data_IF_934628950418
#
_entry.id   IF_934628950418
#
_cell.length_a   1.000
_cell.length_b   1.000
_cell.length_c   1.000
_cell.angle_alpha   90.00
_cell.angle_beta   90.00
_cell.angle_gamma   90.00
#
_symmetry.space_group_name_H-M   'P 1'
#
loop_
_entity.id
_entity.type
_entity.pdbx_description
1 polymer ?
#
# COMPACT_ATOMS: atom_id res chain seq x y z
N UNK A 1 -14.75 -12.80 -11.70
CA UNK A 1 -13.76 -13.19 -12.32
C UNK A 1 -12.35 -13.16 -11.29
N UNK A 2 -11.88 -14.18 -11.19
CA UNK A 2 -10.52 -14.26 -9.88
C UNK A 2 -9.75 -13.22 -10.28
N UNK A 3 -9.73 -11.99 -9.50
CA UNK A 3 -8.16 -11.36 -9.21
C UNK A 3 -7.05 -11.73 -9.10
N UNK A 4 -6.19 -11.21 -10.41
CA UNK A 4 -4.62 -11.91 -10.49
C UNK A 4 -3.69 -10.88 -9.79
N UNK A 5 -2.75 -11.00 -9.31
CA UNK A 5 -1.94 -10.35 -9.03
C UNK A 5 -0.91 -9.95 -10.53
N UNK A 6 -0.41 -9.69 -10.99
CA UNK A 6 0.82 -8.88 -11.87
C UNK A 6 1.73 -9.29 -12.52
N UNK A 7 2.00 -10.24 -11.17
CA UNK A 7 3.10 -11.01 -11.28
C UNK A 7 2.64 -12.48 -11.29
N UNK A 8 1.98 -12.71 -11.88
CA UNK A 8 1.04 -14.24 -11.95
C UNK A 8 0.88 -15.05 -10.96
N UNK A 9 1.20 -14.56 -9.67
CA UNK A 9 1.08 -15.37 -8.64
C UNK A 9 -0.36 -15.11 -7.75
N UNK A 10 -0.93 -15.96 -6.45
CA UNK A 10 -1.43 -15.67 -5.28
C UNK A 10 -1.37 -14.82 -4.85
N UNK A 11 -0.80 -13.47 -4.90
CA UNK A 11 -0.47 -12.23 -4.10
C UNK A 11 -1.86 -11.64 -3.41
N UNK A 12 -3.01 -11.94 -4.10
CA UNK A 12 -4.41 -11.70 -3.29
C UNK A 12 -5.04 -12.30 -2.76
N UNK A 13 -5.33 -12.29 -1.58
CA UNK A 13 -6.01 -13.35 -0.89
C UNK A 13 -7.40 -12.33 -0.29
N UNK A 14 -8.35 -12.83 -0.32
CA UNK A 14 -10.01 -12.51 1.34
C UNK A 14 -8.57 -11.52 2.38
N UNK A 15 -9.67 -10.39 2.60
CA UNK A 15 -8.71 -9.57 3.83
C UNK A 15 -9.35 -10.70 4.88
N UNK A 16 -10.44 -11.06 4.96
CA UNK A 16 -10.53 -12.52 6.15
C UNK A 16 -9.42 -13.38 6.29
N UNK A 17 -8.72 -14.19 5.57
CA UNK A 17 -8.10 -14.84 5.35
C UNK A 17 -6.74 -14.21 5.53
N UNK A 18 -6.01 -12.74 4.96
CA UNK A 18 -5.22 -12.18 6.02
C UNK A 18 -5.42 -11.97 7.45
N UNK A 19 -6.45 -11.77 8.02
CA UNK A 19 -6.15 -10.99 9.55
C UNK A 19 -6.40 -12.62 10.11
N UNK A 20 -6.96 -13.44 9.83
CA UNK A 20 -6.91 -14.73 10.69
C UNK A 20 -6.10 -15.38 11.66
N UNK A 21 -4.98 -15.10 11.14
CA UNK A 21 -3.48 -15.27 11.95
C UNK A 21 -2.64 -14.32 11.99
N UNK A 22 -3.06 -12.84 11.74
CA UNK A 22 -2.28 -11.80 11.26
C UNK A 22 -1.39 -11.42 12.62
N UNK A 23 -2.02 -11.98 14.07
CA UNK A 23 -1.12 -11.48 15.20
C UNK A 23 0.24 -12.42 15.43
N UNK A 24 0.04 -12.98 14.94
CA UNK A 24 0.90 -14.62 15.00
C UNK A 24 2.08 -14.36 13.18
N UNK A 25 1.46 -13.75 12.76
CA UNK A 25 1.99 -13.77 10.96
C UNK A 25 3.62 -13.39 11.33
N UNK A 26 3.87 -12.08 12.07
CA UNK A 26 5.61 -11.74 12.47
C UNK A 26 6.12 -12.70 13.96
N UNK A 27 5.57 -12.92 14.18
CA UNK A 27 5.26 -13.65 15.55
C UNK A 27 6.95 -14.58 15.47
N UNK A 28 8.01 -14.43 16.57
CA UNK A 28 9.10 -15.11 16.39
C UNK A 28 8.45 -16.48 17.28
N UNK A 29 9.03 -17.65 16.23
CA UNK A 29 8.76 -18.93 17.28
C UNK A 29 9.91 -19.18 18.60
N UNK A 30 10.00 -19.84 19.48
CA UNK A 30 10.75 -20.17 20.54
C UNK A 30 12.28 -20.19 20.03
N UNK A 31 12.23 -20.87 18.88
CA UNK A 31 13.93 -21.05 18.43
C UNK A 31 14.10 -19.85 17.11
N UNK A 32 13.42 -18.79 17.14
CA UNK A 32 14.41 -17.91 16.79
C UNK A 32 15.30 -17.10 17.40
N UNK A 33 16.08 -16.97 17.14
CA UNK A 33 17.30 -16.10 17.13
C UNK A 33 17.38 -14.62 17.06
N UNK A 34 17.32 -13.80 18.17
CA UNK A 34 17.77 -12.37 18.07
C UNK A 34 18.92 -11.55 17.82
N UNK A 35 19.50 -11.32 16.76
CA UNK A 35 20.76 -10.44 16.46
C UNK A 35 20.47 -9.00 16.95
N UNK A 36 21.29 -8.77 17.54
CA UNK A 36 21.59 -6.78 18.16
C UNK A 36 22.60 -6.37 17.34
N UNK A 37 21.51 -5.90 15.70
CA UNK A 37 22.59 -5.12 14.69
C UNK A 37 22.52 -3.64 14.90
N UNK A 38 23.58 -2.94 15.23
CA UNK A 38 23.91 -1.32 15.52
C UNK A 38 22.72 -1.13 14.14
N UNK A 39 21.78 -0.39 13.83
CA UNK A 39 21.53 0.40 12.52
C UNK A 39 22.20 1.65 12.44
N UNK A 40 23.20 2.12 13.20
CA UNK A 40 23.73 3.48 12.53
C UNK A 40 25.15 2.88 12.71
N UNK A 41 25.60 1.95 12.82
CA UNK A 41 26.95 1.53 13.17
C UNK A 41 27.03 0.55 11.57
N UNK A 42 28.38 0.92 11.30
CA UNK A 42 28.49 0.08 9.71
C UNK A 42 28.39 -1.44 9.82
N UNK A 43 28.06 -2.17 9.18
CA UNK A 43 27.88 -3.79 9.02
C UNK A 43 29.12 -4.39 9.43
N UNK A 44 29.97 -3.79 8.24
CA UNK A 44 30.86 -4.58 8.13
C UNK A 44 32.54 -4.58 9.68
N UNK A 45 31.80 -3.22 10.44
CA UNK A 45 32.62 -3.39 11.35
C UNK A 45 31.65 -4.26 12.72
N UNK A 46 30.58 -4.83 12.37
CA UNK A 46 29.79 -5.76 13.53
C UNK A 46 29.93 -7.46 13.59
N UNK A 47 29.64 -7.46 11.70
CA UNK A 47 29.63 -8.78 11.58
C UNK A 47 30.60 -9.18 10.06
N UNK A 48 31.52 -10.47 9.87
CA UNK A 48 32.04 -10.82 9.27
C UNK A 48 30.86 -11.01 8.08
N UNK A 49 31.13 -10.04 6.83
CA UNK A 49 30.18 -10.50 5.62
C UNK A 49 29.64 -11.43 4.92
N UNK A 50 31.09 -12.31 5.22
CA UNK A 50 31.16 -13.56 4.20
C UNK A 50 30.53 -14.52 5.06
N UNK A 51 29.83 -14.32 6.16
CA UNK A 51 29.48 -14.79 7.14
C UNK A 51 27.64 -15.28 6.81
N UNK A 52 27.45 -13.64 6.08
CA UNK A 52 26.16 -13.36 5.84
C UNK A 52 25.73 -14.07 4.68
N UNK A 53 24.79 -15.43 4.78
CA UNK A 53 24.49 -15.97 3.75
C UNK A 53 22.77 -16.17 3.82
N UNK A 54 21.66 -17.28 3.12
CA UNK A 54 20.58 -17.37 2.81
C UNK A 54 20.56 -18.49 4.45
N UNK A 55 21.40 -18.51 5.13
CA UNK A 55 21.10 -19.64 6.19
C UNK A 55 21.49 -18.46 7.65
N UNK A 56 22.47 -17.57 7.33
CA UNK A 56 22.28 -16.48 8.31
C UNK A 56 21.08 -16.17 9.37
N UNK A 57 20.96 -16.13 10.54
CA UNK A 57 19.69 -15.85 11.16
C UNK A 57 18.63 -16.90 10.92
N UNK A 58 18.64 -17.87 10.06
CA UNK A 58 17.41 -18.81 9.91
C UNK A 58 17.11 -19.52 11.13
N UNK A 59 15.42 -19.41 11.37
CA UNK A 59 14.74 -20.55 12.24
C UNK A 59 14.26 -21.63 11.45
N UNK A 60 13.73 -22.45 11.85
CA UNK A 60 13.45 -23.83 11.08
C UNK A 60 11.93 -23.50 10.95
N UNK A 61 11.45 -22.08 11.89
CA UNK A 61 9.77 -21.63 11.11
C UNK A 61 10.02 -21.43 9.87
N UNK A 62 10.63 -21.30 9.38
CA UNK A 62 10.94 -20.63 8.16
C UNK A 62 11.11 -18.72 8.48
N UNK A 63 11.46 -18.12 9.22
CA UNK A 63 11.29 -16.86 9.21
C UNK A 63 12.90 -15.98 9.83
N UNK A 64 12.90 -14.53 9.46
CA UNK A 64 14.43 -14.14 10.01
C UNK A 64 13.84 -13.01 10.52
N UNK A 65 14.78 -12.27 11.80
CA UNK A 65 14.36 -10.98 11.67
C UNK A 65 14.62 -10.10 10.93
N UNK A 66 13.80 -8.85 10.65
CA UNK A 66 14.09 -7.67 10.04
C UNK A 66 15.06 -7.44 9.61
N UNK A 67 16.07 -7.06 10.74
CA UNK A 67 17.33 -6.45 10.63
C UNK A 67 18.69 -7.53 10.57
N UNK A 68 18.36 -8.10 9.99
CA UNK A 68 19.05 -9.93 9.61
C UNK A 68 18.53 -9.67 8.11
N UNK A 69 17.53 -9.80 7.45
CA UNK A 69 17.09 -9.75 6.44
C UNK A 69 17.79 -8.60 5.64
N UNK A 70 17.90 -7.49 6.27
CA UNK A 70 17.83 -6.26 5.86
C UNK A 70 19.66 -6.25 6.04
N UNK A 71 20.42 -6.83 6.69
CA UNK A 71 21.86 -7.05 6.94
C UNK A 71 22.25 -7.87 5.61
N UNK A 72 21.41 -8.61 5.16
CA UNK A 72 22.16 -9.40 3.80
C UNK A 72 21.84 -8.78 2.85
N UNK A 73 20.50 -8.06 2.93
CA UNK A 73 20.41 -7.07 1.54
C UNK A 73 21.50 -6.23 1.15
N UNK A 74 21.77 -5.66 2.72
CA UNK A 74 23.28 -4.85 2.61
C UNK A 74 24.44 -5.32 1.90
N UNK A 75 24.48 -6.72 2.71
CA UNK A 75 25.74 -7.10 2.18
C UNK A 75 25.45 -7.55 0.62
N UNK A 76 24.48 -8.08 -0.01
CA UNK A 76 24.45 -7.89 -1.05
C UNK A 76 24.62 -6.39 -2.48
N UNK A 77 23.91 -5.43 -1.75
CA UNK A 77 24.51 -4.64 -2.04
C UNK A 77 26.12 -3.97 -1.94
N UNK A 78 26.60 -4.39 -1.10
CA UNK A 78 28.17 -3.86 -0.73
C UNK A 78 29.07 -4.99 -1.76
N UNK A 79 28.61 -6.25 -2.15
CA UNK A 79 29.06 -7.09 -2.75
C UNK A 79 29.25 -6.38 -4.56
N UNK A 80 28.06 -6.34 -4.92
CA UNK A 80 27.62 -5.47 -6.00
C UNK A 80 28.33 -3.98 -6.18
N UNK A 81 28.64 -3.97 -5.00
CA UNK A 81 29.70 -1.95 -5.67
C UNK A 81 28.41 -0.91 -5.22
N UNK A 82 27.04 -1.25 -5.45
CA UNK A 82 26.27 0.12 -4.50
C UNK A 82 26.53 0.50 -3.52
N UNK A 83 26.74 -0.21 -2.46
CA UNK A 83 27.42 0.51 -1.36
C UNK A 83 28.49 0.25 -0.87
N UNK A 84 29.19 1.12 0.27
CA UNK A 84 30.39 0.90 0.19
C UNK A 84 30.68 0.23 2.13
N UNK A 85 31.60 -0.11 2.38
CA UNK A 85 31.71 -0.77 4.03
C UNK A 85 31.59 -0.43 5.11
N UNK A 86 31.46 1.15 4.75
CA UNK A 86 30.84 2.13 5.40
C UNK A 86 29.42 2.22 5.57
N UNK A 87 28.48 1.65 4.80
CA UNK A 87 26.87 1.50 4.64
C UNK A 87 26.35 1.28 6.14
N UNK A 88 25.25 1.12 6.48
CA UNK A 88 24.67 1.18 7.50
C UNK A 88 23.19 0.57 7.29
N UNK A 89 22.29 -0.09 8.40
CA UNK A 89 21.28 -0.53 7.78
C UNK A 89 20.12 0.73 7.71
N UNK A 90 20.36 1.57 8.13
CA UNK A 90 19.94 2.91 7.98
C UNK A 90 19.41 3.81 7.15
N UNK A 91 20.74 3.33 5.83
CA UNK A 91 20.95 3.99 4.88
C UNK A 91 20.96 3.11 3.70
N UNK A 92 20.76 1.30 3.66
CA UNK A 92 20.81 0.77 3.08
C UNK A 92 19.41 0.60 2.08
N UNK A 93 18.27 0.56 2.50
CA UNK A 93 16.88 0.46 1.51
C UNK A 93 15.90 1.14 2.45
N UNK A 94 14.72 1.05 2.02
CA UNK A 94 13.33 1.03 2.94
C UNK A 94 13.26 0.06 3.12
N UNK A 95 12.78 -0.50 3.83
CA UNK A 95 11.64 -1.80 3.88
C UNK A 95 10.35 -1.96 4.33
N UNK A 96 9.45 -2.25 3.16
CA UNK A 96 7.96 -2.10 3.05
C UNK A 96 7.44 -3.68 3.35
N UNK A 97 7.28 -3.89 4.92
CA UNK A 97 6.95 -5.05 4.74
C UNK A 97 5.45 -5.72 4.70
N UNK A 98 4.85 -7.02 3.84
CA UNK A 98 3.53 -7.02 3.50
C UNK A 98 3.07 -8.64 4.36
N UNK A 99 2.31 -8.43 5.17
CA UNK A 99 1.18 -7.23 5.20
C UNK A 99 1.51 -6.36 6.16
N UNK A 100 1.44 -4.91 5.73
CA UNK A 100 1.79 -3.77 6.90
C UNK A 100 0.90 -4.02 7.69
N UNK A 101 1.21 -4.37 8.88
CA UNK A 101 0.75 -4.62 10.20
C UNK A 101 1.42 -3.83 11.53
N UNK A 102 1.01 -3.00 12.35
CA UNK A 102 1.65 -2.39 13.38
C UNK A 102 2.04 -3.71 14.51
N UNK A 103 3.22 -3.43 14.42
CA UNK A 103 4.07 -4.54 16.01
C UNK A 103 4.56 -3.74 16.23
N UNK A 104 4.74 -4.18 17.65
CA UNK A 104 5.71 -3.71 19.17
C UNK A 104 7.10 -3.78 18.97
N UNK A 105 7.61 -4.82 18.32
CA UNK A 105 8.31 -5.58 18.77
C UNK A 105 9.06 -5.49 17.12
N UNK A 106 10.60 -5.71 16.51
CA UNK A 106 11.05 -5.74 15.42
C UNK A 106 10.28 -7.09 14.40
N UNK A 107 10.10 -7.19 13.40
CA UNK A 107 9.37 -8.06 12.96
C UNK A 107 9.85 -9.68 12.47
N UNK A 108 9.52 -10.84 12.61
CA UNK A 108 10.38 -11.98 12.11
C UNK A 108 9.73 -12.42 10.84
N UNK A 109 10.18 -11.97 9.54
CA UNK A 109 10.11 -11.87 8.40
C UNK A 109 9.39 -13.63 7.90
N UNK A 110 8.29 -13.61 6.93
CA UNK A 110 8.72 -15.05 6.12
C UNK A 110 9.11 -15.03 4.73
N UNK A 111 9.28 -15.76 4.17
CA UNK A 111 9.42 -15.40 2.53
C UNK A 111 8.01 -14.37 2.12
N UNK A 112 8.95 -14.07 0.96
CA UNK A 112 8.30 -13.15 -0.20
C UNK A 112 6.99 -12.34 0.91
N UNK A 113 7.90 -11.54 2.55
CA UNK A 113 6.79 -11.01 2.73
C UNK A 113 7.18 -9.16 2.78
N UNK A 114 8.60 -8.85 2.19
CA UNK A 114 9.07 -7.92 2.40
C UNK A 114 9.38 -7.36 0.29
N UNK A 115 8.98 -6.10 0.62
CA UNK A 115 9.32 -5.05 -0.67
C UNK A 115 10.81 -4.02 -0.15
N UNK A 116 11.67 -4.06 -0.81
CA UNK A 116 12.67 -2.77 -0.52
C UNK A 116 12.28 -1.99 -1.82
N UNK A 117 12.83 -0.43 -0.97
CA UNK A 117 12.95 0.53 -2.03
C UNK A 117 14.31 1.11 -1.79
N UNK A 118 14.66 1.32 -2.43
CA UNK A 118 16.27 2.08 -2.61
C UNK A 118 16.63 3.34 -3.84
N UNK A 119 17.01 4.35 -3.80
CA UNK A 119 17.26 5.42 -5.16
C UNK A 119 18.56 4.74 -5.78
N UNK A 120 19.42 4.35 -4.96
CA UNK A 120 20.80 3.58 -5.74
C UNK A 120 20.66 2.04 -6.30
N UNK A 121 19.74 1.64 -6.18
CA UNK A 121 19.32 0.16 -6.99
C UNK A 121 19.98 0.07 -8.10
N UNK A 122 20.70 -1.07 -8.88
CA UNK A 122 19.98 -1.43 -10.02
C UNK A 122 19.84 -2.61 -10.45
N UNK A 123 19.34 -2.95 -11.69
CA UNK A 123 18.66 -4.56 -11.73
C UNK A 123 19.27 -5.67 -11.61
N UNK A 124 21.26 -5.86 -11.55
CA UNK A 124 21.53 -6.87 -11.57
C UNK A 124 21.57 -7.09 -9.79
N UNK A 125 22.08 -5.93 -9.24
CA UNK A 125 21.87 -6.52 -7.71
C UNK A 125 20.27 -6.73 -7.34
N UNK A 126 19.09 -6.09 -7.31
CA UNK A 126 18.02 -6.37 -7.74
C UNK A 126 17.46 -8.01 -7.86
N UNK A 127 17.65 -8.43 -8.76
CA UNK A 127 17.98 -9.76 -8.89
C UNK A 127 18.61 -10.68 -8.70
N UNK A 128 19.46 -10.50 -7.99
CA UNK A 128 20.84 -11.61 -7.20
C UNK A 128 20.07 -10.93 -5.67
N UNK A 129 19.62 -9.83 -5.08
CA UNK A 129 17.99 -9.86 -3.77
C UNK A 129 17.57 -10.75 -3.79
N UNK A 130 16.45 -10.76 -5.06
CA UNK A 130 15.55 -11.92 -4.84
C UNK A 130 15.99 -13.29 -4.92
N UNK A 131 17.21 -14.00 -5.38
CA UNK A 131 17.22 -14.94 -5.28
C UNK A 131 17.97 -15.43 -4.06
N UNK A 132 18.65 -14.46 -3.36
CA UNK A 132 19.12 -14.75 -2.11
C UNK A 132 18.91 -14.39 -1.21
N UNK A 133 18.04 -13.46 -1.12
CA UNK A 133 17.09 -13.06 -0.04
C UNK A 133 15.42 -13.52 -0.26
N UNK A 134 14.81 -14.51 0.33
CA UNK A 134 13.79 -15.13 -0.15
C UNK A 134 13.04 -14.28 0.81
N UNK A 135 13.13 -13.94 2.41
CA UNK A 135 11.69 -12.78 2.45
C UNK A 135 11.77 -11.32 1.15
N UNK A 136 12.63 -10.94 0.45
CA UNK A 136 12.34 -10.08 -0.04
C UNK A 136 11.66 -10.60 -1.39
N UNK A 137 10.37 -9.89 -1.69
CA UNK A 137 9.71 -10.72 -2.94
C UNK A 137 9.80 -9.51 -4.22
N UNK A 138 9.79 -7.91 -4.08
CA UNK A 138 10.07 -7.26 -4.71
C UNK A 138 11.00 -6.16 -4.54
N UNK A 139 11.95 -5.34 -5.34
CA UNK A 139 13.08 -4.55 -5.38
C UNK A 139 12.36 -3.48 -6.18
N UNK A 140 12.33 -2.19 -5.53
CA UNK A 140 12.02 -0.71 -6.20
C UNK A 140 13.15 0.34 -6.46
N UNK A 141 13.33 1.00 -7.23
CA UNK A 141 14.51 1.96 -7.84
C UNK A 141 13.23 2.96 -7.43
N UNK A 142 13.77 4.15 -6.64
CA UNK A 142 13.23 5.37 -6.37
C UNK A 142 13.66 5.87 -5.03
N UNK A 143 12.85 7.25 -4.76
CA UNK A 143 13.25 8.09 -3.69
C UNK A 143 12.06 7.98 -3.18
N UNK A 144 11.82 7.18 -1.75
CA UNK A 144 10.59 7.70 -0.93
C UNK A 144 10.35 8.86 -0.19
N UNK A 145 11.02 10.05 -0.35
CA UNK A 145 10.36 11.68 0.02
C UNK A 145 8.95 12.13 -1.14
N UNK A 146 9.81 11.15 -2.69
CA UNK A 146 8.98 12.03 -3.51
C UNK A 146 7.26 11.33 -3.90
N UNK A 147 6.21 11.95 -4.18
CA UNK A 147 4.65 11.38 -4.12
C UNK A 147 4.87 10.32 -5.39
N UNK A 148 4.28 8.87 -5.27
CA UNK A 148 3.94 8.61 -6.72
C UNK A 148 2.60 8.69 -6.80
N UNK A 149 2.35 8.91 -8.00
CA UNK A 149 1.18 9.09 -8.29
C UNK A 149 0.83 10.73 -9.17
N UNK A 150 -0.11 10.68 -9.51
CA UNK A 150 -0.59 11.98 -10.22
C UNK A 150 -1.09 12.82 -9.08
N UNK A 151 -0.84 14.03 -9.52
CA UNK A 151 -1.58 15.45 -8.52
C UNK A 151 -2.86 16.35 -8.92
N UNK A 152 -2.90 15.95 -10.43
CA UNK A 152 -3.92 17.21 -10.95
C UNK A 152 -3.64 16.22 -13.04
N UNK A 153 -4.80 16.50 -13.49
CA UNK A 153 -4.95 16.60 -14.85
C UNK A 153 -3.95 16.64 -15.59
N UNK A 154 -3.72 17.81 -15.68
CA UNK A 154 -2.25 18.71 -15.72
C UNK A 154 -0.91 18.50 -15.53
N UNK A 155 -0.61 17.08 -14.69
CA UNK A 155 0.77 17.40 -13.43
C UNK A 155 1.14 15.61 -14.80
N UNK A 156 2.11 15.31 -14.97
CA UNK A 156 2.91 14.27 -15.28
C UNK A 156 2.98 13.27 -14.02
N UNK A 157 2.55 12.05 -13.92
CA UNK A 157 2.70 11.27 -13.38
C UNK A 157 4.34 11.14 -12.62
N UNK A 158 4.42 10.56 -10.89
CA UNK A 158 5.59 9.66 -11.04
C UNK A 158 5.09 8.76 -9.99
N UNK A 159 6.52 8.10 -10.73
CA UNK A 159 6.58 6.50 -10.53
C UNK A 159 7.68 6.04 -9.93
N UNK A 160 7.69 4.80 -8.90
CA UNK A 160 9.57 4.05 -9.18
C UNK A 160 9.25 2.92 -10.28
N UNK A 161 10.46 2.59 -10.05
CA UNK A 161 10.77 1.22 -11.07
C UNK A 161 10.64 0.42 -10.78
N UNK A 162 10.36 -1.15 -11.17
CA UNK A 162 9.97 -1.75 -10.71
C UNK A 162 11.57 -3.05 -11.15
N UNK A 163 12.17 -3.25 -10.29
CA UNK A 163 13.35 -3.66 -10.95
C UNK A 163 13.36 -5.22 -10.74
N UNK A 164 12.89 -5.88 -10.21
CA UNK A 164 12.80 -7.22 -9.87
C UNK A 164 11.40 -7.12 -8.84
N UNK A 165 10.85 -8.64 -9.24
CA UNK A 165 9.91 -9.62 -8.29
C UNK A 165 8.50 -8.73 -8.52
N UNK A 166 7.79 -8.63 -7.25
CA UNK A 166 6.93 -8.64 -7.23
C UNK A 166 6.50 -7.34 -6.21
N UNK A 167 5.77 -6.39 -6.14
CA UNK A 167 6.10 -5.05 -5.35
C UNK A 167 4.39 -4.95 -4.91
N UNK A 168 3.38 -5.80 -4.88
CA UNK A 168 2.19 -5.70 -3.87
C UNK A 168 1.81 -6.02 -2.69
N UNK A 169 1.67 -4.86 -2.01
CA UNK A 169 1.55 -4.69 -0.59
C UNK A 169 0.27 -4.59 -0.02
N UNK A 170 -0.07 -5.44 0.70
CA UNK A 170 -1.50 -5.40 1.47
C UNK A 170 -1.16 -4.59 2.96
N UNK A 171 -1.63 -3.15 3.16
CA UNK A 171 -1.87 -2.67 4.22
C UNK A 171 -2.81 -2.97 5.01
N UNK A 172 -2.87 -3.09 6.68
CA UNK A 172 -3.98 -3.86 7.31
C UNK A 172 -4.05 -2.44 8.30
N UNK A 173 -5.52 -1.69 7.92
CA UNK A 173 -5.78 -0.49 8.25
C UNK A 173 -7.22 -0.89 9.14
N UNK A 174 -6.53 -0.82 11.02
CA UNK A 174 -8.01 -0.52 11.44
C UNK A 174 -8.63 0.73 11.58
N UNK A 175 -10.21 0.15 11.40
CA UNK A 175 -11.24 1.32 11.91
C UNK A 175 -12.61 0.73 12.58
N UNK A 176 -13.02 1.66 12.97
CA UNK A 176 -14.33 1.36 13.93
C UNK A 176 -15.22 0.70 13.43
N UNK A 177 -15.24 0.52 11.95
CA UNK A 177 -16.18 -0.12 11.57
C UNK A 177 -15.37 -1.76 10.78
N UNK A 178 -14.44 -1.94 11.58
CA UNK A 178 -13.30 -3.11 10.99
C UNK A 178 -12.58 -3.25 10.80
N UNK A 179 -11.74 -3.89 10.89
CA UNK A 179 -10.42 -4.05 9.68
C UNK A 179 -10.95 -4.18 8.36
N UNK A 180 -9.59 -3.05 7.55
CA UNK A 180 -9.37 -3.40 5.80
C UNK A 180 -8.39 -4.09 5.85
N UNK A 181 -8.24 -4.24 4.85
CA UNK A 181 -6.54 -5.02 3.88
C UNK A 181 -6.85 -4.11 2.57
N UNK A 182 -6.01 -3.32 2.54
CA UNK A 182 -5.69 -2.39 0.97
C UNK A 182 -4.22 -3.30 -0.01
N UNK A 183 -4.64 -3.43 -0.45
CA UNK A 183 -3.23 -3.99 -1.66
C UNK A 183 -2.85 -2.40 -2.44
N UNK A 184 -1.81 -2.22 -2.76
CA UNK A 184 -1.11 -1.34 -3.68
C UNK A 184 -0.03 -1.58 -4.13
N UNK A 185 0.03 -1.33 -5.76
CA UNK A 185 1.50 -1.68 -6.13
C UNK A 185 2.21 -0.60 -5.91
N UNK A 186 3.14 -0.91 -5.22
CA UNK A 186 3.76 0.45 -4.10
C UNK A 186 4.87 1.14 -5.11
N UNK A 187 5.30 0.73 -6.73
CA UNK A 187 5.53 1.36 -7.61
C UNK A 187 4.70 2.45 -8.09
N UNK A 188 3.46 2.48 -7.94
CA UNK A 188 2.53 3.00 -9.08
C UNK A 188 1.55 4.05 -7.63
N UNK A 189 1.57 3.34 -6.85
CA UNK A 189 0.72 4.25 -5.13
C UNK A 189 1.64 4.77 -4.15
N UNK A 190 1.08 5.86 -3.95
CA UNK A 190 2.00 6.95 -2.64
C UNK A 190 2.07 5.28 -1.41
N UNK A 191 3.09 5.26 -0.73
CA UNK A 191 3.72 4.92 0.13
C UNK A 191 3.40 5.55 1.71
N UNK A 192 2.12 4.95 2.13
CA UNK A 192 1.28 5.24 3.40
C UNK A 192 2.19 4.36 4.41
N UNK A 193 2.73 4.73 5.61
CA UNK A 193 2.99 3.65 6.18
C UNK A 193 1.56 3.66 7.59
N UNK A 194 1.52 2.46 7.99
CA UNK A 194 0.47 2.15 9.30
C UNK A 194 0.72 2.63 9.99
N UNK A 195 -0.85 3.80 10.91
CA UNK A 195 -0.47 4.36 11.73
C UNK A 195 -1.63 3.81 13.15
N UNK A 196 -1.16 3.76 14.29
CA UNK A 196 -2.30 3.41 15.21
C UNK A 196 -3.44 4.16 15.35
N UNK A 197 -3.65 5.02 14.87
CA UNK A 197 -4.58 6.35 14.40
C UNK A 197 -4.45 6.71 13.24
N UNK A 198 -5.61 6.70 12.28
CA UNK A 198 -5.75 6.95 11.03
C UNK A 198 -6.49 8.36 10.86
N UNK A 199 -5.44 9.46 11.28
CA UNK A 199 -5.99 10.83 11.43
C UNK A 199 -6.99 11.18 9.68
N UNK A 200 -6.96 10.55 8.82
CA UNK A 200 -7.99 10.45 7.88
C UNK A 200 -9.51 9.93 8.11
N UNK A 201 -8.89 8.55 9.10
CA UNK A 201 -10.39 7.66 9.36
C UNK A 201 -11.42 8.67 10.55
N UNK A 202 -10.39 8.95 11.14
CA UNK A 202 -11.24 10.05 12.19
C UNK A 202 -11.80 11.36 11.81
N UNK A 203 -11.29 11.77 11.10
CA UNK A 203 -12.29 13.19 10.03
C UNK A 203 -13.39 12.06 9.70
N UNK A 204 -13.31 11.21 8.80
CA UNK A 204 -14.76 10.55 8.13
C UNK A 204 -15.47 10.26 9.15
N UNK A 205 -14.80 9.31 10.41
CA UNK A 205 -15.84 9.43 11.27
C UNK A 205 -16.97 10.05 12.22
N UNK A 206 -16.75 11.18 12.48
CA UNK A 206 -17.08 12.49 12.62
C UNK A 206 -17.85 12.94 11.59
N UNK A 207 -17.53 12.91 10.47
CA UNK A 207 -18.98 13.14 9.55
C UNK A 207 -19.85 12.37 8.81
N UNK A 208 -19.32 11.06 9.27
CA UNK A 208 -20.37 10.07 9.11
C UNK A 208 -21.26 9.79 10.40
N UNK A 209 -21.11 10.28 11.69
CA UNK A 209 -22.08 10.18 12.74
C UNK A 209 -23.43 11.02 12.81
N UNK A 210 -23.32 12.42 11.78
CA UNK A 210 -24.58 13.07 11.37
C UNK A 210 -25.48 12.37 10.26
N UNK A 211 -25.26 11.53 9.49
CA UNK A 211 -25.99 10.57 8.47
C UNK A 211 -26.41 9.02 9.29
N UNK A 212 -27.88 8.16 8.76
CA UNK A 212 -27.93 7.35 9.30
C UNK A 212 -28.15 7.22 6.98
N UNK A 213 -26.75 5.57 6.85
CA UNK A 213 -27.05 5.07 5.59
C UNK A 213 -26.82 5.66 4.73
N UNK A 214 -25.46 6.94 4.55
CA UNK A 214 -25.68 8.12 3.21
C UNK A 214 -25.35 7.67 1.86
N UNK A 215 -25.55 8.39 0.90
CA UNK A 215 -24.43 8.24 -0.09
C UNK A 215 -23.21 9.44 0.11
N UNK A 216 -21.98 8.42 -0.51
CA UNK A 216 -21.13 8.88 -0.54
C UNK A 216 -20.40 9.21 -1.84
N UNK A 217 -19.67 10.11 -2.11
CA UNK A 217 -18.86 10.39 -3.70
C UNK A 217 -17.25 10.73 -2.78
N UNK A 218 -16.63 9.58 -2.95
CA UNK A 218 -15.25 9.47 -3.18
C UNK A 218 -14.17 10.00 -3.93
N UNK A 219 -14.12 10.98 -3.98
CA UNK A 219 -13.35 12.00 -5.34
C UNK A 219 -12.45 11.51 -5.71
N UNK A 220 -11.40 11.85 -4.81
CA UNK A 220 -9.89 11.02 -5.26
C UNK A 220 -9.56 9.89 -4.40
N UNK A 221 -9.92 8.92 -4.66
CA UNK A 221 -10.15 7.92 -3.85
C UNK A 221 -8.98 6.87 -3.32
N UNK A 222 -8.00 6.90 -4.44
CA UNK A 222 -6.47 6.28 -4.63
C UNK A 222 -6.86 4.87 -5.13
N UNK A 223 -6.48 4.39 -3.24
CA UNK A 223 -6.70 2.85 -3.39
C UNK A 223 -7.90 1.71 -2.89
N UNK A 224 -8.67 3.30 -2.63
CA UNK A 224 -10.51 3.18 -1.87
C UNK A 224 -10.89 2.86 -0.65
N UNK A 225 -9.44 3.55 0.47
CA UNK A 225 -9.55 2.87 1.58
C UNK A 225 -10.44 3.52 2.17
N UNK A 226 -10.97 4.99 1.80
CA UNK A 226 -11.92 5.67 2.58
C UNK A 226 -13.65 5.29 2.12
N UNK A 227 -13.53 5.38 0.79
CA UNK A 227 -15.34 4.70 0.24
C UNK A 227 -15.13 3.38 0.80
N UNK A 228 -14.59 2.63 1.18
CA UNK A 228 -14.39 1.03 1.51
C UNK A 228 -14.94 1.19 2.68
N UNK A 229 -13.94 2.12 3.77
CA UNK A 229 -14.63 2.26 5.44
C UNK A 229 -15.87 2.61 5.33
N UNK A 230 -16.34 3.87 4.05
CA UNK A 230 -17.81 4.32 4.25
C UNK A 230 -19.06 2.99 4.10
N UNK A 231 -18.46 1.83 2.99
CA UNK A 231 -19.22 0.71 2.62
C UNK A 231 -19.40 -0.16 3.68
N UNK A 232 -18.18 -0.41 4.67
CA UNK A 232 -18.40 -1.00 6.17
C UNK A 232 -19.52 -0.26 7.20
N UNK A 233 -19.19 0.73 7.41
CA UNK A 233 -19.57 1.90 7.90
C UNK A 233 -21.68 1.50 7.53
N UNK A 234 -21.82 1.19 6.55
CA UNK A 234 -23.33 1.09 5.91
C UNK A 234 -23.53 2.27 4.94
N UNK A 235 -22.89 2.74 4.38
CA UNK A 235 -23.44 3.54 3.62
C UNK A 235 -24.21 2.94 2.35
N UNK A 236 -25.21 3.59 1.63
CA UNK A 236 -26.48 3.02 0.94
C UNK A 236 -25.88 2.84 -0.51
N UNK A 237 -24.59 3.75 -0.77
CA UNK A 237 -24.55 3.84 -1.99
C UNK A 237 -22.69 4.51 -1.73
N UNK A 238 -21.68 4.10 -2.74
CA UNK A 238 -20.40 4.89 -2.50
C UNK A 238 -19.84 4.72 -4.08
N UNK A 239 -19.39 5.65 -4.59
CA UNK A 239 -19.00 5.91 -5.86
C UNK A 239 -17.68 6.58 -5.33
N UNK A 240 -17.13 5.34 -5.86
CA UNK A 240 -15.09 5.53 -6.23
C UNK A 240 -14.81 6.54 -7.32
N UNK A 241 -14.19 7.28 -7.23
CA UNK A 241 -13.82 8.30 -8.35
C UNK A 241 -11.99 8.48 -8.35
N UNK A 242 -11.36 8.25 -9.04
CA UNK A 242 -9.92 9.07 -8.94
C UNK A 242 -9.73 8.97 -10.37
N UNK A 243 -8.89 10.14 -10.79
CA UNK A 243 -8.12 10.76 -12.05
C UNK A 243 -6.73 9.37 -12.33
N UNK A 244 -6.22 8.69 -11.09
CA UNK A 244 -5.03 7.91 -11.55
C UNK A 244 -5.77 6.01 -11.53
N UNK A 245 -5.94 5.84 -13.23
CA UNK A 245 -6.06 5.16 -13.56
C UNK A 245 -5.86 3.74 -12.55
N UNK A 246 -4.07 3.50 -12.05
CA UNK A 246 -3.58 2.70 -11.35
C UNK A 246 -3.95 2.38 -9.96
N UNK A 247 -4.52 3.80 -9.70
CA UNK A 247 -5.61 3.30 -8.17
C UNK A 247 -6.38 2.98 -8.19
N UNK A 248 -7.25 3.09 -9.56
CA UNK A 248 -9.03 2.77 -9.78
C UNK A 248 -8.57 0.44 -10.34
N UNK A 249 -7.71 0.69 -10.51
CA UNK A 249 -7.41 -0.39 -10.77
C UNK A 249 -6.98 -1.36 -9.26
N UNK A 250 -6.46 -0.48 -8.21
CA UNK A 250 -5.94 -1.30 -6.90
C UNK A 250 -7.45 -1.10 -6.23
N UNK A 251 -8.47 0.04 -6.26
CA UNK A 251 -9.89 0.12 -6.07
C UNK A 251 -10.51 -0.98 -6.30
N UNK A 252 -10.42 -1.43 -7.47
CA UNK A 252 -11.49 -2.89 -7.56
C UNK A 252 -10.98 -3.98 -6.84
N UNK A 253 -9.60 -4.29 -7.48
CA UNK A 253 -8.58 -5.60 -6.20
C UNK A 253 -9.37 -5.01 -4.89
N UNK A 254 -9.21 -4.03 -3.94
CA UNK A 254 -9.40 -3.85 -2.56
C UNK A 254 -10.88 -4.00 -2.32
N UNK A 255 -11.75 -3.67 -2.92
CA UNK A 255 -13.22 -4.12 -3.18
C UNK A 255 -13.63 -5.52 -3.13
N UNK A 256 -13.07 -6.27 -4.12
CA UNK A 256 -13.24 -7.80 -4.24
C UNK A 256 -12.39 -8.42 -2.57
N UNK A 257 -11.05 -7.69 -2.34
CA UNK A 257 -10.47 -8.34 -1.29
C UNK A 257 -11.45 -8.08 -0.14
N UNK A 258 -11.92 -6.90 -0.24
CA UNK A 258 -12.65 -6.67 1.54
C UNK A 258 -13.86 -7.25 1.65
N UNK A 259 -14.74 -7.79 0.49
CA UNK A 259 -15.72 -8.80 0.57
C UNK A 259 -17.01 -8.25 -0.51
N UNK A 260 -16.75 -7.29 -1.49
CA UNK A 260 -17.25 -6.10 -2.26
C UNK A 260 -17.89 -7.03 -3.43
N UNK A 261 -17.71 -7.69 -4.30
CA UNK A 261 -18.37 -8.14 -5.58
C UNK A 261 -18.01 -7.00 -6.73
N UNK A 262 -17.23 -7.31 -7.55
CA UNK A 262 -16.71 -6.25 -8.87
C UNK A 262 -17.54 -6.78 -9.67
N UNK A 263 -18.30 -6.01 -10.35
CA UNK A 263 -19.07 -6.20 -11.72
C UNK A 263 -18.24 -5.34 -13.00
N UNK A 264 -17.52 -5.69 -13.98
CA UNK A 264 -17.04 -5.04 -14.89
C UNK A 264 -17.83 -4.06 -16.07
N UNK A 265 -18.45 -3.04 -15.79
CA UNK A 265 -18.64 -2.20 -17.19
C UNK A 265 -18.46 -3.15 -18.82
N UNK A 266 -19.08 -2.97 -19.67
CA UNK A 266 -18.53 -3.42 -20.60
C UNK A 266 -18.40 -2.26 -21.81
N UNK A 267 -19.51 -1.12 -22.03
CA UNK A 267 -19.60 -0.19 -22.59
C UNK A 267 -20.02 1.24 -22.37
N UNK A 268 -19.88 1.71 -21.32
CA UNK A 268 -20.00 2.97 -20.65
C UNK A 268 -18.39 3.70 -20.63
N UNK A 269 -17.94 4.69 -21.10
CA UNK A 269 -16.33 4.50 -21.48
C UNK A 269 -15.45 5.37 -20.10
N UNK A 270 -16.21 5.85 -19.37
CA UNK A 270 -16.38 5.96 -17.67
C UNK A 270 -16.56 5.87 -16.53
N UNK A 271 -17.82 4.73 -16.42
CA UNK A 271 -17.75 3.63 -15.54
C UNK A 271 -16.96 2.79 -16.07
N UNK A 272 -16.27 2.38 -14.97
CA UNK A 272 -15.25 0.93 -15.43
C UNK A 272 -15.95 -0.23 -14.61
N UNK A 273 -16.69 -0.02 -13.32
CA UNK A 273 -16.56 -1.23 -12.47
C UNK A 273 -18.18 -0.61 -11.80
N UNK A 274 -19.39 -1.72 -10.91
CA UNK A 274 -19.62 -1.62 -9.96
C UNK A 274 -20.37 -2.66 -9.20
N UNK A 275 -21.18 -2.79 -8.30
CA UNK A 275 -21.36 -3.75 -7.50
C UNK A 275 -22.91 -3.07 -6.74
N UNK A 276 -23.00 -4.02 -5.75
CA UNK A 276 -24.34 -4.01 -5.45
C UNK A 276 -24.62 -2.24 -4.51
N UNK A 277 -23.75 -1.81 -3.86
CA UNK A 277 -23.86 -0.45 -3.32
C UNK A 277 -22.82 0.22 -3.94
N UNK A 278 -21.77 0.35 -4.67
CA UNK A 278 -21.09 1.09 -5.51
C UNK A 278 -20.84 1.06 -6.59
N UNK A 279 -20.14 2.25 -7.42
CA UNK A 279 -19.68 2.31 -8.51
C UNK A 279 -18.82 2.45 -8.41
N UNK A 280 -17.69 2.56 -9.36
CA UNK A 280 -16.19 2.66 -9.89
C UNK A 280 -16.00 3.63 -10.99
N UNK A 281 -15.18 5.09 -10.94
CA UNK A 281 -15.27 5.99 -12.54
C UNK A 281 -13.83 6.30 -12.13
N UNK A 282 -12.92 6.68 -13.47
CA UNK A 282 -12.01 6.55 -13.76
C UNK A 282 -11.82 8.45 -14.11
N UNK A 283 -12.09 9.49 -13.80
CA UNK A 283 -12.15 10.81 -14.76
C UNK A 283 -11.62 11.55 -13.57
N UNK A 284 -11.33 12.99 -14.06
CA UNK A 284 -11.14 13.90 -13.36
C UNK A 284 -12.29 14.55 -12.73
N UNK A 285 -12.29 14.68 -10.99
CA UNK A 285 -13.89 15.16 -10.23
C UNK A 285 -14.31 16.43 -11.23
N UNK A 286 -13.78 17.42 -12.07
CA UNK A 286 -14.23 18.23 -12.60
C UNK A 286 -15.13 17.77 -13.83
N UNK A 287 -15.32 16.64 -14.12
CA UNK A 287 -15.88 16.32 -15.63
C UNK A 287 -16.76 15.59 -14.57
N UNK A 288 -17.30 14.80 -13.75
CA UNK A 288 -17.68 13.66 -13.11
C UNK A 288 -18.61 13.94 -12.99
N UNK A 289 -19.45 15.27 -13.18
CA UNK A 289 -20.50 16.21 -12.91
C UNK A 289 -21.43 15.73 -14.00
N UNK A 290 -20.95 15.28 -15.53
CA UNK A 290 -21.44 15.10 -16.45
C UNK A 290 -22.22 13.79 -16.68
N UNK A 291 -21.43 12.68 -15.42
CA UNK A 291 -21.43 11.33 -15.30
C UNK A 291 -22.63 10.93 -14.32
N UNK A 292 -22.90 11.93 -13.10
CA UNK A 292 -23.58 11.60 -12.03
C UNK A 292 -24.82 12.38 -11.78
N UNK A 293 -25.78 12.20 -12.04
CA UNK A 293 -27.28 12.44 -11.81
C UNK A 293 -27.82 12.79 -9.99
N UNK A 294 -27.39 12.01 -9.71
CA UNK A 294 -27.90 12.04 -8.55
C UNK A 294 -26.90 13.29 -7.15
N UNK A 295 -27.42 14.02 -5.92
CA UNK A 295 -26.25 14.53 -5.23
C UNK A 295 -25.89 13.75 -4.03
N UNK A 296 -25.31 13.66 -3.35
CA UNK A 296 -24.29 13.34 -2.54
C UNK A 296 -24.65 13.39 -1.18
N UNK A 297 -24.92 12.79 -0.25
CA UNK A 297 -24.76 13.38 0.99
C UNK A 297 -23.36 13.92 1.97
N UNK A 298 -22.31 13.16 1.59
CA UNK A 298 -21.19 13.12 1.85
C UNK A 298 -20.16 13.21 0.22
N UNK A 299 -19.25 14.15 0.51
CA UNK A 299 -17.50 14.08 -0.98
C UNK A 299 -16.62 14.01 0.04
N UNK A 300 -15.72 13.21 -0.10
CA UNK A 300 -14.61 12.89 0.33
C UNK A 300 -13.66 13.48 -0.70
N UNK A 301 -12.71 14.68 -0.15
CA UNK A 301 -11.75 15.38 -1.17
C UNK A 301 -10.00 14.82 -0.59
N UNK A 302 -9.68 13.76 -1.10
CA UNK A 302 -8.39 13.40 -0.31
C UNK A 302 -7.15 13.69 -1.30
N UNK A 303 -6.43 14.98 -1.08
CA UNK A 303 -5.44 14.89 -2.04
C UNK A 303 -4.01 14.95 -1.41
N UNK A 304 -3.02 14.92 -2.57
CA UNK A 304 -1.71 14.70 -1.65
C UNK A 304 -1.27 16.22 -1.19
N UNK A 305 -0.68 15.77 0.11
CA UNK A 305 0.03 17.18 0.88
C UNK A 305 0.85 18.12 -0.13
N UNK A 306 0.22 19.06 -0.22
CA UNK A 306 0.82 20.51 -0.95
C UNK A 306 0.17 20.99 -2.18
N UNK A 307 -1.27 19.62 -2.81
CA UNK A 307 -1.91 20.62 -3.68
C UNK A 307 -2.78 21.07 -3.18
N UNK A 308 -3.53 22.10 -4.01
CA UNK A 308 -4.14 23.08 -4.03
C UNK A 308 -5.63 22.49 -4.04
N UNK A 309 -6.54 22.36 -3.04
CA UNK A 309 -7.65 21.65 -2.93
C UNK A 309 -8.69 22.66 -3.23
N UNK A 310 -8.70 23.62 -3.69
CA UNK A 310 -9.89 24.73 -4.04
C UNK A 310 -10.63 24.50 -5.38
N UNK A 311 -10.50 24.06 -6.12
CA UNK A 311 -11.48 23.32 -7.13
C UNK A 311 -11.63 22.04 -7.60
N UNK A 312 -11.14 21.07 -6.36
CA UNK A 312 -11.32 19.87 -6.31
C UNK A 312 -12.76 19.60 -5.31
N UNK A 313 -12.96 20.91 -4.17
CA UNK A 313 -13.74 21.31 -2.95
C UNK A 313 -15.22 22.06 -4.09
N UNK A 314 -14.60 22.91 -4.69
CA UNK A 314 -15.47 23.61 -5.55
C UNK A 314 -16.22 22.37 -6.85
N UNK A 315 -15.92 21.77 -7.48
CA UNK A 315 -16.46 20.17 -8.07
C UNK A 315 -16.98 19.48 -7.64
N UNK A 316 -16.71 19.17 -5.99
CA UNK A 316 -17.48 18.51 -4.85
C UNK A 316 -18.85 19.19 -4.32
N UNK A 317 -18.49 20.08 -4.61
CA UNK A 317 -20.03 20.75 -3.92
C UNK A 317 -20.86 20.92 -4.80
N UNK A 318 -20.70 20.88 -6.37
CA UNK A 318 -21.52 20.66 -7.46
C UNK A 318 -21.88 19.12 -7.17
N UNK A 319 -21.41 18.04 -6.70
CA UNK A 319 -21.54 16.98 -6.46
C UNK A 319 -22.23 16.38 -5.00
N UNK A 320 -22.41 17.08 -4.44
CA UNK A 320 -22.85 16.51 -3.08
C UNK A 320 -23.03 17.86 -1.96
N UNK A 321 -23.51 17.55 -0.43
CA UNK A 321 -24.32 18.28 0.37
C UNK A 321 -23.07 18.81 1.18
N UNK A 322 -22.61 18.01 1.72
CA UNK A 322 -21.27 18.10 2.55
C UNK A 322 -20.31 17.69 1.92
N UNK A 323 -19.07 18.63 1.87
CA UNK A 323 -17.70 18.22 1.37
C UNK A 323 -16.70 17.80 2.59
N UNK A 324 -16.24 16.99 2.72
CA UNK A 324 -15.23 16.61 3.79
C UNK A 324 -13.71 16.58 3.06
N UNK A 325 -12.47 17.46 3.63
CA UNK A 325 -11.37 17.45 3.29
C UNK A 325 -10.74 16.79 3.63
N UNK A 326 -9.65 15.87 3.52
CA UNK A 326 -8.32 14.84 4.55
C UNK A 326 -7.83 15.50 3.99
#
# INVERSE_FOLDING_TARGET
MEIKCRCGDKCIKPVSEVLKDIELFYKPCRDCKTEKIRKFSPLAEQINLDEIDNRFGNCKCGKRQLDIVMAHVLKVMIDEGIKDKKANLRNACVPLITPGYLTDYVPFLPENSLVILSSEMNKECAERVIKEVPEVKGVLKGDARKTVGIKDSDSSPHIYELLAGCDLRCDIIQTPYGALGIYKYQHEIHIEFPQVHSPKIEILEKALKDYNNPSVLDCTCGPGSLGITCLKAGARKVVFNDIWHPAIETTLINLEANGFPVKFSGSEKELIASGNNFEVYSTDIRELVNYLDEKYDICIVDTFPGVDTAKFIEAAGKLGKNVVVI
#
